data_IF_265838390109
#
_entry.id   IF_265838390109
#
_cell.length_a   1.000
_cell.length_b   1.000
_cell.length_c   1.000
_cell.angle_alpha   90.00
_cell.angle_beta   90.00
_cell.angle_gamma   90.00
#
_symmetry.space_group_name_H-M   'P 1'
#
loop_
_entity.id
_entity.type
_entity.pdbx_description
1 polymer ?
#
# COMPACT_ATOMS: atom_id res chain seq x y z
N UNK A 1 8.90 -31.25 -17.02
CA UNK A 1 7.62 -30.44 -16.55
C UNK A 1 6.64 -30.83 -15.46
N UNK A 2 6.34 -30.42 -14.44
CA UNK A 2 5.27 -31.02 -13.38
C UNK A 2 4.20 -30.09 -14.10
N UNK A 3 3.21 -30.65 -13.63
CA UNK A 3 2.04 -30.19 -14.50
C UNK A 3 1.19 -29.35 -13.30
N UNK A 4 0.78 -27.92 -13.89
CA UNK A 4 -0.02 -27.22 -12.97
C UNK A 4 -1.34 -28.23 -12.00
N UNK A 5 -1.45 -28.14 -11.08
CA UNK A 5 -2.50 -29.10 -10.15
C UNK A 5 -3.27 -27.38 -9.84
N UNK A 6 -4.74 -27.77 -10.87
CA UNK A 6 -5.42 -26.85 -10.37
C UNK A 6 -5.51 -26.68 -9.12
N UNK A 7 -5.48 -25.49 -8.25
CA UNK A 7 -6.56 -24.73 -7.55
C UNK A 7 -7.83 -24.73 -8.34
N UNK A 8 -8.72 -25.18 -8.15
CA UNK A 8 -10.26 -25.02 -8.32
C UNK A 8 -10.52 -25.20 -6.94
N UNK A 9 -9.93 -24.15 -6.16
CA UNK A 9 -10.96 -23.76 -5.08
C UNK A 9 -12.06 -23.05 -5.21
N UNK A 10 -13.00 -23.74 -5.09
CA UNK A 10 -14.63 -22.96 -5.34
C UNK A 10 -14.67 -21.63 -4.49
N UNK A 11 -14.51 -20.51 -5.49
CA UNK A 11 -14.72 -18.86 -5.31
C UNK A 11 -15.73 -19.15 -6.21
N UNK A 12 -17.07 -19.91 -5.55
CA UNK A 12 -17.91 -19.71 -6.92
C UNK A 12 -19.13 -18.13 -7.18
N UNK A 13 -18.51 -17.10 -6.54
CA UNK A 13 -19.35 -15.80 -6.88
C UNK A 13 -18.75 -14.80 -7.65
N UNK A 14 -17.19 -15.05 -8.31
CA UNK A 14 -16.76 -14.31 -9.27
C UNK A 14 -16.75 -14.94 -10.81
N UNK A 15 -17.39 -13.95 -11.99
CA UNK A 15 -17.30 -15.01 -13.03
C UNK A 15 -15.97 -14.50 -13.80
N UNK A 16 -15.50 -15.54 -14.10
CA UNK A 16 -14.51 -14.77 -15.00
C UNK A 16 -14.56 -14.42 -16.34
N UNK A 17 -13.63 -13.30 -16.58
CA UNK A 17 -13.67 -12.46 -17.58
C UNK A 17 -13.50 -13.26 -19.08
N UNK A 18 -14.16 -13.12 -20.17
CA UNK A 18 -14.34 -13.47 -21.35
C UNK A 18 -13.17 -13.93 -22.25
N UNK A 19 -12.30 -12.69 -21.75
CA UNK A 19 -10.69 -12.76 -22.83
C UNK A 19 -9.86 -12.33 -21.89
N UNK A 20 -8.67 -12.73 -21.83
CA UNK A 20 -6.87 -12.39 -20.89
C UNK A 20 -6.25 -12.61 -21.86
N UNK A 21 -5.62 -11.84 -21.92
CA UNK A 21 -3.69 -11.17 -22.18
C UNK A 21 -2.83 -11.20 -21.28
N UNK A 22 -1.83 -11.64 -21.78
CA UNK A 22 -0.54 -11.69 -21.05
C UNK A 22 -0.33 -9.89 -20.54
N UNK A 23 -0.28 -9.65 -19.41
CA UNK A 23 0.14 -8.38 -18.87
C UNK A 23 1.59 -7.66 -19.39
N UNK A 24 2.77 -8.67 -19.58
CA UNK A 24 4.16 -8.44 -20.05
C UNK A 24 4.42 -8.12 -18.85
N UNK A 25 4.38 -8.59 -17.24
CA UNK A 25 4.68 -8.35 -15.77
C UNK A 25 4.76 -9.74 -15.53
N UNK A 26 5.68 -10.49 -15.05
CA UNK A 26 5.81 -11.96 -14.16
C UNK A 26 4.54 -12.27 -13.11
N UNK A 27 4.85 -11.04 -12.19
CA UNK A 27 4.48 -11.01 -10.68
C UNK A 27 2.49 -10.77 -11.29
N UNK A 28 1.88 -9.82 -11.80
CA UNK A 28 0.67 -9.86 -12.63
C UNK A 28 0.57 -11.00 -13.52
N UNK A 29 0.92 -11.38 -14.70
CA UNK A 29 0.55 -12.70 -14.99
C UNK A 29 -0.15 -12.23 -16.21
N UNK A 30 -1.68 -12.96 -16.28
CA UNK A 30 -2.52 -12.64 -17.07
C UNK A 30 -3.66 -11.38 -16.96
N UNK A 31 -3.98 -10.95 -17.76
CA UNK A 31 -5.07 -9.70 -17.32
C UNK A 31 -6.34 -9.66 -18.29
N UNK A 32 -7.52 -9.25 -17.46
CA UNK A 32 -8.62 -9.01 -18.59
C UNK A 32 -8.09 -7.95 -19.64
N UNK A 33 -8.66 -8.39 -20.87
CA UNK A 33 -8.58 -7.86 -22.38
C UNK A 33 -7.87 -6.58 -22.32
N UNK A 34 -9.09 -5.56 -21.57
CA UNK A 34 -9.21 -4.57 -21.24
C UNK A 34 -9.01 -3.64 -20.14
N UNK A 35 -7.77 -4.41 -20.00
CA UNK A 35 -7.24 -4.08 -18.68
C UNK A 35 -5.92 -3.18 -19.48
N UNK A 36 -5.82 -2.17 -18.08
CA UNK A 36 -4.44 -1.29 -19.15
C UNK A 36 -3.63 -1.86 -17.52
N UNK A 37 -2.03 -2.24 -17.92
CA UNK A 37 -0.49 -2.08 -17.16
C UNK A 37 -0.02 -1.11 -17.09
N UNK A 38 0.05 -0.25 -15.84
CA UNK A 38 0.74 1.31 -16.15
C UNK A 38 1.45 1.64 -14.84
N UNK A 39 2.61 2.09 -14.92
CA UNK A 39 3.87 2.43 -13.97
C UNK A 39 2.92 3.25 -12.65
N UNK A 40 2.80 2.61 -11.73
CA UNK A 40 2.11 3.54 -10.44
C UNK A 40 2.55 4.91 -10.31
N UNK A 41 3.41 5.68 -10.64
CA UNK A 41 3.65 7.04 -11.33
C UNK A 41 2.62 7.79 -11.78
N UNK A 42 1.83 6.77 -12.73
CA UNK A 42 0.70 7.55 -13.80
C UNK A 42 -0.75 7.66 -12.56
N UNK A 43 -0.88 6.48 -11.85
CA UNK A 43 -1.73 6.04 -11.03
C UNK A 43 -1.76 7.40 -9.11
N UNK A 44 -0.89 7.20 -8.57
CA UNK A 44 -0.49 8.13 -7.32
C UNK A 44 0.73 8.76 -7.40
N UNK A 45 0.47 10.12 -6.91
CA UNK A 45 1.62 11.00 -6.34
C UNK A 45 2.60 10.00 -5.65
N UNK A 46 3.88 10.48 -5.82
CA UNK A 46 4.93 9.73 -4.60
C UNK A 46 5.05 10.88 -3.26
N UNK A 47 5.05 10.82 -2.20
CA UNK A 47 5.74 11.55 -1.53
C UNK A 47 6.72 11.05 -0.27
N UNK A 48 7.66 11.93 -0.48
CA UNK A 48 8.93 11.25 0.70
C UNK A 48 8.69 11.81 1.63
N UNK A 49 9.36 10.90 2.79
CA UNK A 49 9.54 11.18 4.21
C UNK A 49 10.36 12.01 4.68
N UNK A 50 10.87 12.38 6.13
CA UNK A 50 11.65 12.88 6.48
C UNK A 50 11.03 12.94 8.29
N UNK A 51 12.72 13.33 8.91
CA UNK A 51 12.63 13.38 10.29
C UNK A 51 13.10 14.60 10.71
N UNK A 52 12.25 15.55 11.77
CA UNK A 52 13.07 16.29 12.15
C UNK A 52 14.10 15.44 13.29
N UNK A 53 15.03 16.73 13.65
CA UNK A 53 16.16 16.53 14.27
C UNK A 53 15.88 15.93 15.30
N UNK A 54 15.76 14.76 15.66
CA UNK A 54 15.40 13.99 17.08
C UNK A 54 16.14 14.28 18.25
N UNK A 55 16.79 15.25 18.47
CA UNK A 55 17.72 15.67 19.56
C UNK A 55 17.37 17.42 19.57
N UNK A 56 15.97 17.84 19.78
CA UNK A 56 15.12 18.92 19.62
C UNK A 56 13.98 18.84 19.98
N UNK A 57 14.02 18.95 21.07
CA UNK A 57 11.94 18.46 22.17
C UNK A 57 11.18 19.15 21.80
N UNK A 58 11.72 20.35 20.86
CA UNK A 58 10.71 21.25 20.23
C UNK A 58 9.65 20.69 19.08
N UNK A 59 10.79 20.36 18.56
CA UNK A 59 9.90 19.63 17.24
C UNK A 59 9.02 18.14 17.64
N UNK A 60 8.88 17.75 18.69
CA UNK A 60 7.80 16.71 18.88
C UNK A 60 7.26 17.11 19.77
N UNK A 61 5.82 15.63 20.08
CA UNK A 61 5.01 15.96 20.97
C UNK A 61 3.88 16.83 20.46
N UNK A 62 3.97 17.37 19.13
CA UNK A 62 2.72 18.49 19.05
C UNK A 62 1.00 17.71 18.03
N UNK A 63 0.99 18.36 17.54
CA UNK A 63 -0.38 17.66 16.51
C UNK A 63 -0.56 17.58 15.24
N UNK A 64 0.83 17.23 14.62
CA UNK A 64 1.32 17.11 13.33
C UNK A 64 0.78 15.29 13.49
N UNK A 65 0.50 14.41 12.98
CA UNK A 65 0.65 12.83 12.95
C UNK A 65 2.06 12.58 11.82
N UNK A 66 2.41 12.10 12.71
CA UNK A 66 3.64 11.34 11.89
C UNK A 66 3.88 9.86 11.87
N UNK A 67 3.90 9.24 10.88
CA UNK A 67 3.86 7.93 10.86
C UNK A 67 5.34 7.44 10.18
N UNK A 68 5.38 5.81 11.02
CA UNK A 68 7.08 5.29 10.71
C UNK A 68 6.74 4.23 10.43
N UNK A 69 7.70 2.89 9.97
CA UNK A 69 6.80 1.63 9.38
C UNK A 69 6.88 0.93 10.57
N UNK A 70 7.08 1.08 11.83
CA UNK A 70 6.39 0.53 13.05
C UNK A 70 5.20 0.78 13.38
N UNK A 71 4.54 1.68 12.91
CA UNK A 71 2.59 2.17 13.25
C UNK A 71 2.29 1.68 11.80
N UNK A 72 2.51 1.05 11.17
CA UNK A 72 1.74 -0.05 9.73
C UNK A 72 1.86 -1.30 9.95
N UNK A 73 0.90 -2.65 10.32
CA UNK A 73 0.46 -3.46 9.99
C UNK A 73 1.13 -3.98 9.07
N UNK A 74 1.53 -5.35 9.28
CA UNK A 74 2.34 -6.09 8.16
C UNK A 74 1.46 -6.99 7.20
N UNK A 75 0.43 -7.22 7.72
CA UNK A 75 -0.53 -8.21 7.22
C UNK A 75 -1.38 -7.93 6.01
N UNK A 76 -2.42 -7.20 6.13
CA UNK A 76 -3.20 -6.39 5.11
C UNK A 76 -3.21 -5.07 5.36
N UNK A 77 -3.80 -4.56 4.29
CA UNK A 77 -4.30 -3.23 4.11
C UNK A 77 -5.25 -2.56 4.94
N UNK A 78 -4.95 -1.43 6.12
CA UNK A 78 -6.15 -1.44 6.69
C UNK A 78 -5.96 0.18 6.94
N UNK A 79 -7.00 0.78 7.64
CA UNK A 79 -6.89 2.38 8.04
C UNK A 79 -5.79 2.54 9.31
N UNK A 80 -4.98 3.49 9.30
CA UNK A 80 -3.89 3.51 10.18
C UNK A 80 -4.75 3.75 11.52
N UNK A 81 -4.24 3.64 12.51
CA UNK A 81 -4.79 3.63 14.26
C UNK A 81 -4.04 5.58 14.07
N UNK A 82 -3.94 5.88 15.46
CA UNK A 82 -3.35 7.12 15.73
C UNK A 82 -1.37 6.58 15.93
N UNK A 83 -0.87 7.82 15.37
CA UNK A 83 0.53 7.06 15.28
C UNK A 83 0.96 7.66 16.65
N UNK A 84 2.05 6.56 16.50
CA UNK A 84 2.81 6.51 17.96
C UNK A 84 3.71 7.80 18.15
N UNK A 85 3.89 8.90 17.56
CA UNK A 85 4.48 9.98 17.57
C UNK A 85 3.93 11.20 16.65
N UNK A 86 4.41 12.33 17.29
CA UNK A 86 3.59 13.43 16.86
C UNK A 86 4.67 14.65 16.75
N UNK A 87 4.63 15.88 15.38
CA UNK A 87 5.28 16.07 15.41
C UNK A 87 4.84 18.09 15.64
N UNK A 88 5.16 18.82 16.11
CA UNK A 88 5.32 20.10 16.16
C UNK A 88 4.81 20.87 14.55
N UNK A 89 4.28 22.32 14.73
CA UNK A 89 4.65 22.96 13.54
C UNK A 89 5.55 23.25 13.47
N UNK A 90 6.76 23.78 14.32
CA UNK A 90 8.18 23.74 14.35
C UNK A 90 9.30 22.82 14.01
N UNK A 91 8.89 21.60 14.04
CA UNK A 91 9.08 20.14 13.48
C UNK A 91 8.76 20.07 12.20
N UNK A 92 7.42 20.63 11.47
CA UNK A 92 7.65 20.20 10.00
C UNK A 92 8.19 21.21 9.32
N UNK A 93 8.30 22.47 9.60
CA UNK A 93 8.79 24.07 9.29
C UNK A 93 10.61 23.68 9.31
N UNK A 94 11.49 22.99 10.39
CA UNK A 94 12.38 22.50 10.31
C UNK A 94 12.69 21.49 9.46
N UNK A 95 12.22 20.58 8.47
CA UNK A 95 12.37 19.83 7.37
C UNK A 95 11.54 19.70 6.33
N UNK A 96 12.05 18.78 5.18
CA UNK A 96 11.36 19.52 3.80
C UNK A 96 10.26 18.12 3.73
N UNK A 97 9.48 18.09 4.88
CA UNK A 97 8.25 17.08 4.98
C UNK A 97 6.90 17.45 4.75
N UNK A 98 6.19 17.21 3.43
CA UNK A 98 5.26 17.12 2.94
C UNK A 98 4.01 16.74 4.08
N UNK A 99 2.79 17.37 4.12
CA UNK A 99 1.90 16.64 4.87
C UNK A 99 0.61 16.50 3.67
N UNK A 100 0.39 14.96 3.94
CA UNK A 100 -0.26 14.01 2.89
C UNK A 100 -1.62 14.44 2.98
N UNK A 101 -2.86 14.23 2.42
CA UNK A 101 -4.00 14.65 3.27
C UNK A 101 -5.00 12.85 3.42
N UNK A 102 -6.01 12.91 4.02
CA UNK A 102 -6.37 12.09 4.12
C UNK A 102 -7.08 11.06 3.28
N UNK A 103 -6.76 9.56 3.33
CA UNK A 103 -7.18 8.57 2.25
C UNK A 103 -5.43 8.61 1.62
N UNK A 104 -4.71 8.70 1.80
CA UNK A 104 -3.60 8.37 1.30
C UNK A 104 -3.04 7.60 1.82
N UNK A 105 -2.49 6.33 0.62
CA UNK A 105 -1.40 5.33 1.07
C UNK A 105 -0.25 5.42 1.46
N UNK A 106 0.13 5.11 3.11
CA UNK A 106 1.87 5.04 3.39
C UNK A 106 2.27 3.35 2.67
N UNK A 107 3.38 3.44 3.10
CA UNK A 107 3.91 1.90 2.61
C UNK A 107 5.47 2.17 2.86
N UNK A 108 5.98 1.04 3.43
CA UNK A 108 7.16 0.73 4.10
C UNK A 108 7.82 0.58 3.31
N UNK A 109 9.23 1.60 2.77
CA UNK A 109 10.08 1.17 1.93
C UNK A 109 11.63 0.50 2.29
N UNK A 110 11.63 0.57 4.01
CA UNK A 110 12.71 0.09 4.65
C UNK A 110 12.11 -1.61 5.30
N UNK A 111 12.97 -2.16 6.08
CA UNK A 111 12.38 -3.45 6.53
C UNK A 111 11.36 -3.82 7.43
N UNK A 112 10.35 -3.73 7.78
CA UNK A 112 10.20 -4.75 6.53
C UNK A 112 9.47 -4.20 5.31
N UNK A 113 10.03 -4.32 4.17
CA UNK A 113 9.29 -3.67 2.65
C UNK A 113 7.83 -4.10 2.56
N UNK A 114 7.05 -3.38 1.84
CA UNK A 114 5.32 -3.52 2.08
C UNK A 114 4.46 -3.64 2.25
N UNK A 115 4.94 -3.06 3.73
CA UNK A 115 3.91 -2.85 4.56
C UNK A 115 2.65 -1.54 4.74
N UNK A 116 1.22 -1.90 4.16
CA UNK A 116 0.45 -0.99 3.94
C UNK A 116 -0.05 -0.16 4.63
N UNK A 117 -0.97 0.89 4.82
CA UNK A 117 -1.67 1.51 5.19
C UNK A 117 -2.76 2.69 4.62
N UNK A 118 -3.54 2.73 5.29
CA UNK A 118 -4.17 3.88 4.82
C UNK A 118 -4.75 5.02 5.61
N UNK A 119 -4.48 6.10 5.72
CA UNK A 119 -4.34 7.20 6.56
C UNK A 119 -5.98 7.80 6.60
N UNK A 120 -6.22 8.28 7.93
CA UNK A 120 -7.90 8.88 8.24
C UNK A 120 -7.32 10.50 8.41
N UNK A 121 -6.51 10.95 8.97
CA UNK A 121 -5.71 11.83 9.25
C UNK A 121 -4.78 12.87 8.39
N UNK A 122 -4.80 14.08 8.07
CA UNK A 122 -3.58 14.85 7.66
C UNK A 122 -2.52 14.27 8.24
N UNK A 123 -1.20 13.65 7.52
CA UNK A 123 -0.20 12.83 8.48
C UNK A 123 0.82 13.48 7.18
N UNK A 124 2.97 13.00 8.06
CA UNK A 124 3.63 13.07 7.79
C UNK A 124 4.17 11.81 7.99
N UNK A 125 5.31 11.63 7.53
CA UNK A 125 5.93 10.48 7.61
C UNK A 125 7.48 10.37 7.91
N UNK A 126 8.09 9.05 7.94
CA UNK A 126 9.67 9.42 8.16
C UNK A 126 9.93 8.81 6.90
N UNK A 127 11.24 9.08 6.75
CA UNK A 127 11.96 8.50 5.61
C UNK A 127 12.15 7.25 4.97
N UNK A 128 11.46 6.22 6.24
CA UNK A 128 11.46 4.51 5.99
C UNK A 128 10.11 4.26 5.34
N UNK A 129 9.35 5.07 5.09
CA UNK A 129 7.85 5.16 4.07
C UNK A 129 7.72 6.28 3.09
N UNK A 130 7.03 5.89 2.45
CA UNK A 130 6.67 6.97 0.86
C UNK A 130 5.17 6.67 1.35
N UNK A 131 4.38 7.69 1.28
CA UNK A 131 2.97 8.36 0.58
C UNK A 131 2.68 8.59 -1.02
N UNK A 132 1.84 7.46 -0.93
CA UNK A 132 1.14 7.47 -2.09
C UNK A 132 -0.32 8.13 -2.27
N UNK A 133 -0.42 9.48 -2.69
CA UNK A 133 -1.37 10.25 -3.05
C UNK A 133 -2.52 9.94 -3.85
N UNK A 134 -3.26 8.86 -4.06
CA UNK A 134 -4.11 8.52 -5.45
C UNK A 134 -4.48 9.23 -6.31
N UNK A 135 -4.39 9.16 -7.71
CA UNK A 135 -5.15 10.47 -8.72
C UNK A 135 -6.51 10.00 -8.45
N UNK A 136 -7.59 11.13 -8.89
CA UNK A 136 -8.91 10.96 -8.65
C UNK A 136 -9.76 10.16 -9.15
N UNK A 137 -9.04 9.10 -10.28
CA UNK A 137 -9.66 8.24 -11.14
C UNK A 137 -9.72 6.80 -9.85
N UNK A 138 -8.23 6.67 -9.09
CA UNK A 138 -8.31 5.19 -8.46
C UNK A 138 -8.54 5.46 -6.92
N UNK A 139 -9.14 4.29 -6.43
CA UNK A 139 -10.10 4.13 -5.16
C UNK A 139 -8.82 3.94 -4.51
N UNK A 140 -8.58 4.53 -3.12
CA UNK A 140 -7.47 4.64 -2.26
C UNK A 140 -7.53 2.94 -1.27
N UNK A 141 -8.53 2.24 -1.38
CA UNK A 141 -8.47 0.91 -1.47
C UNK A 141 -8.33 0.09 -1.97
N UNK A 142 -8.76 0.53 -3.37
CA UNK A 142 -7.69 -0.54 -4.85
C UNK A 142 -6.49 -0.51 -5.07
N UNK A 143 -6.17 0.80 -4.86
CA UNK A 143 -4.76 1.31 -4.71
C UNK A 143 -3.58 0.63 -3.38
N UNK A 144 -4.26 0.35 -2.34
CA UNK A 144 -3.73 0.08 -1.12
C UNK A 144 -3.58 -1.85 -1.65
N UNK A 145 -4.58 -2.50 -1.56
CA UNK A 145 -4.47 -3.63 -2.28
C UNK A 145 -3.82 -4.31 -3.08
N UNK A 146 -3.38 -3.07 -4.20
CA UNK A 146 -2.55 -3.67 -5.39
C UNK A 146 -1.15 -3.69 -4.66
N UNK A 147 -0.89 -3.12 -3.64
CA UNK A 147 0.59 -2.68 -2.99
C UNK A 147 0.63 -3.78 -2.31
N UNK A 148 -0.27 -4.08 -1.22
CA UNK A 148 -0.27 -5.46 -0.60
C UNK A 148 -0.32 -6.94 -1.87
N UNK A 149 -0.67 -7.42 -3.16
CA UNK A 149 -0.59 -7.91 -3.98
C UNK A 149 0.69 -8.03 -4.27
N UNK A 150 1.32 -6.64 -4.89
CA UNK A 150 2.80 -6.61 -5.13
C UNK A 150 3.78 -6.46 -4.32
N UNK A 151 3.55 -7.18 -3.18
CA UNK A 151 4.62 -7.30 -1.44
C UNK A 151 6.05 -7.91 -2.23
N UNK A 152 5.33 -8.85 -2.37
CA UNK A 152 6.92 -9.88 -3.07
C UNK A 152 7.83 -9.05 -4.41
N UNK A 153 7.36 -8.19 -5.00
CA UNK A 153 7.74 -7.44 -6.44
C UNK A 153 8.47 -6.70 -5.60
N UNK A 154 8.26 -5.41 -4.70
CA UNK A 154 8.84 -4.38 -3.69
C UNK A 154 9.63 -5.30 -3.26
N UNK A 155 9.84 -5.89 -2.35
CA UNK A 155 10.87 -6.84 -1.68
C UNK A 155 12.06 -7.14 -2.60
N UNK A 156 11.56 -7.71 -3.94
CA UNK A 156 13.19 -8.40 -4.84
C UNK A 156 13.06 -6.72 -5.57
N UNK A 157 12.51 -6.00 -5.72
CA UNK A 157 12.89 -4.30 -6.18
C UNK A 157 14.23 -3.79 -4.75
N UNK A 158 13.24 -4.07 -3.55
CA UNK A 158 14.87 -3.50 -2.58
C UNK A 158 15.88 -3.73 -2.85
N UNK A 159 16.93 -2.69 -3.15
CA UNK A 159 18.54 -2.87 -2.91
C UNK A 159 19.06 -2.64 -1.90
N UNK A 160 20.08 -3.27 -1.52
CA UNK A 160 21.04 -3.41 -0.15
C UNK A 160 21.32 -4.63 0.06
N UNK A 161 22.16 -4.98 0.66
CA UNK A 161 22.87 -6.72 1.27
C UNK A 161 22.71 -6.68 2.74
N UNK A 162 22.52 -5.47 3.25
CA UNK A 162 22.67 -5.59 4.78
C UNK A 162 21.27 -4.61 5.60
N UNK A 163 20.87 -3.12 4.83
CA UNK A 163 19.50 -3.14 4.68
C UNK A 163 19.21 -2.68 3.23
N UNK A 164 18.28 -3.51 2.93
CA UNK A 164 17.03 -3.14 2.01
C UNK A 164 16.42 -2.34 2.39
N UNK A 165 16.30 -1.09 1.03
CA UNK A 165 15.81 -0.20 0.58
C UNK A 165 14.90 -0.09 -0.69
N UNK A 166 13.12 0.58 -0.34
CA UNK A 166 13.06 0.42 -1.76
C UNK A 166 13.45 1.87 -2.03
N UNK A 167 13.79 2.14 -3.31
CA UNK A 167 14.34 3.37 -3.63
C UNK A 167 13.04 4.33 -4.37
N UNK A 168 12.78 5.28 -4.89
CA UNK A 168 11.46 6.10 -4.81
C UNK A 168 11.19 5.74 -6.31
N UNK A 169 12.69 5.47 -7.38
CA UNK A 169 12.24 5.41 -8.67
C UNK A 169 11.75 3.62 -9.07
N UNK A 170 12.59 2.89 -8.14
CA UNK A 170 11.87 1.23 -8.00
C UNK A 170 10.48 1.25 -7.80
N UNK A 171 10.07 2.25 -6.85
CA UNK A 171 8.70 2.49 -6.52
C UNK A 171 7.50 2.94 -8.08
N UNK A 172 8.26 3.59 -8.08
CA UNK A 172 7.30 4.77 -8.78
C UNK A 172 7.17 4.09 -10.22
N UNK A 173 8.13 3.36 -10.93
CA UNK A 173 8.59 2.02 -11.81
C UNK A 173 7.74 1.07 -11.74
N UNK A 174 7.32 0.61 -10.85
CA UNK A 174 6.47 -0.22 -10.54
C UNK A 174 4.91 -0.21 -11.16
N UNK A 175 5.18 -1.69 -12.36
CA UNK A 175 3.90 -1.64 -13.09
C UNK A 175 2.55 -2.47 -12.46
N UNK A 176 1.88 -1.67 -13.00
CA UNK A 176 0.43 -2.61 -11.86
C UNK A 176 -0.68 -2.58 -12.76
N UNK A 177 -1.96 -3.52 -12.62
CA UNK A 177 -3.18 -3.59 -13.37
C UNK A 177 -3.84 -2.35 -12.95
N UNK A 178 -4.42 -1.62 -13.86
CA UNK A 178 -5.47 -1.03 -13.85
C UNK A 178 -6.88 -1.04 -14.79
N UNK A 179 -7.47 -1.40 -13.91
CA UNK A 179 -9.13 -2.16 -14.45
C UNK A 179 -9.77 -0.11 -14.31
N UNK A 180 -10.92 -0.55 -15.06
CA UNK A 180 -11.81 0.87 -15.14
C UNK A 180 -12.23 0.99 -13.99
N UNK A 181 -12.37 2.30 -13.63
CA UNK A 181 -12.86 2.59 -12.06
C UNK A 181 -13.89 1.93 -11.47
N UNK A 182 -15.20 1.80 -12.37
CA UNK A 182 -15.98 0.87 -11.52
C UNK A 182 -15.66 -0.42 -11.11
N UNK A 183 -14.71 -1.25 -11.91
CA UNK A 183 -14.45 -2.21 -11.39
C UNK A 183 -13.29 -2.08 -10.75
N UNK A 184 -12.06 -1.28 -10.46
CA UNK A 184 -11.69 -0.76 -9.24
C UNK A 184 -12.19 -0.95 -7.76
N UNK A 185 -13.62 -0.21 -7.47
CA UNK A 185 -14.28 -0.36 -6.38
C UNK A 185 -14.99 -1.55 -6.33
N UNK A 186 -15.19 -2.11 -7.01
CA UNK A 186 -15.88 -3.63 -7.38
C UNK A 186 -14.70 -4.81 -6.39
N UNK A 187 -13.54 -4.47 -7.32
CA UNK A 187 -12.74 -5.12 -6.24
C UNK A 187 -12.53 -5.17 -5.00
N UNK A 188 -11.82 -3.74 -4.76
CA UNK A 188 -11.64 -3.32 -3.41
C UNK A 188 -12.94 -3.93 -2.51
N UNK A 189 -14.67 -3.42 -2.57
CA UNK A 189 -15.46 -3.72 -2.03
C UNK A 189 -15.55 -5.31 -1.60
N UNK A 190 -14.74 -5.95 -2.72
CA UNK A 190 -15.15 -7.43 -2.71
C UNK A 190 -14.18 -7.91 -1.90
N UNK A 191 -13.00 -7.48 -2.14
CA UNK A 191 -12.20 -7.85 -0.85
C UNK A 191 -12.36 -7.43 0.64
N UNK A 192 -12.87 -6.49 1.09
CA UNK A 192 -12.79 -5.56 2.34
C UNK A 192 -14.04 -6.99 2.62
N UNK A 193 -15.13 -7.08 1.99
CA UNK A 193 -16.03 -8.28 2.44
C UNK A 193 -15.56 -9.33 2.48
N UNK A 194 -14.72 -10.17 1.88
CA UNK A 194 -14.02 -11.31 2.16
C UNK A 194 -13.26 -11.38 3.34
N UNK A 195 -12.13 -10.23 3.63
CA UNK A 195 -11.54 -9.88 4.74
C UNK A 195 -12.22 -9.79 6.19
N UNK A 196 -13.55 -9.28 5.70
CA UNK A 196 -14.14 -9.12 7.27
C UNK A 196 -14.42 -10.17 7.90
N UNK A 197 -15.03 -11.08 6.68
CA UNK A 197 -15.86 -12.58 6.67
C UNK A 197 -14.77 -13.51 7.47
N UNK A 198 -13.43 -13.17 7.06
CA UNK A 198 -12.24 -14.13 7.51
C UNK A 198 -11.81 -14.04 8.88
N UNK A 199 -12.12 -12.53 9.19
CA UNK A 199 -11.59 -11.64 10.59
C UNK A 199 -12.81 -12.02 11.61
N UNK A 200 -14.24 -12.19 11.15
CA UNK A 200 -15.46 -12.96 12.23
C UNK A 200 -15.02 -14.53 12.44
N UNK A 201 -14.49 -14.95 11.86
CA UNK A 201 -14.39 -16.82 11.88
C UNK A 201 -13.41 -17.00 12.70
N UNK A 202 -12.14 -16.27 12.39
CA UNK A 202 -11.05 -16.00 13.55
C UNK A 202 -11.50 -15.78 14.82
N UNK A 203 -12.36 -14.47 14.85
CA UNK A 203 -12.67 -13.99 16.17
C UNK A 203 -13.48 -14.98 17.06
N UNK A 204 -13.96 -15.86 16.26
CA UNK A 204 -15.01 -16.73 16.94
C UNK A 204 -14.37 -18.35 17.13
N UNK A 205 -13.53 -18.37 16.51
CA UNK A 205 -12.23 -19.79 17.12
C UNK A 205 -11.76 -19.19 18.19
N UNK A 206 -11.15 -18.07 18.35
CA UNK A 206 -10.21 -17.54 19.24
C UNK A 206 -10.94 -17.41 21.03
N UNK A 207 -12.00 -17.74 20.85
CA UNK A 207 -13.13 -17.60 21.81
C UNK A 207 -13.68 -18.97 22.76
N UNK A 208 -13.12 -19.80 22.30
CA UNK A 208 -12.74 -21.24 22.41
C UNK A 208 -11.63 -21.53 22.75
#
# INVERSE_FOLDING_TARGET
RPGCVGWRASMSHYKPYPVYRDSGVEWIGQVPEHWRVTPLKVIAETVNGTTPESGKPEYWDGDIAWYTPTDIDNEVASELGVPRRYITQAGYESCAVKLSPPGSVILSTRAPIGSVGITTIPSTINQGCRTLIPAQDVPTSYLASTLVAAREELRLRGNGTTFQELSTEALRSLRVPMPPRSECVSIASGLDRETARFDALIAKKTRF
#
